data_IF_082894512744
#
_entry.id   IF_082894512744
#
_cell.length_a   1.000
_cell.length_b   1.000
_cell.length_c   1.000
_cell.angle_alpha   90.00
_cell.angle_beta   90.00
_cell.angle_gamma   90.00
#
_symmetry.space_group_name_H-M   'P 1'
#
loop_
_entity.id
_entity.type
_entity.pdbx_description
1 polymer ?
#
# COMPACT_ATOMS: atom_id res chain seq x y z
N UNK A 1 7.17 -10.16 -23.67
CA UNK A 1 6.07 -9.57 -22.95
C UNK A 1 6.53 -9.30 -21.93
N UNK A 2 7.82 -9.55 -21.15
CA UNK A 2 7.49 -9.10 -19.82
C UNK A 2 7.76 -7.53 -19.34
N UNK A 3 7.70 -6.78 -19.71
CA UNK A 3 8.22 -5.27 -19.37
C UNK A 3 6.90 -4.33 -20.13
N UNK A 4 5.74 -4.55 -20.10
CA UNK A 4 4.97 -3.40 -20.55
C UNK A 4 3.18 -4.54 -19.60
N UNK A 5 3.65 -4.62 -18.78
CA UNK A 5 2.41 -5.13 -17.73
C UNK A 5 3.23 -4.28 -16.33
N UNK A 6 3.32 -3.03 -16.32
CA UNK A 6 3.31 -2.09 -15.33
C UNK A 6 2.14 -1.67 -15.10
N UNK A 7 1.30 -2.56 -14.06
CA UNK A 7 -0.21 -2.30 -13.53
C UNK A 7 0.18 -1.16 -12.29
N UNK A 8 -0.26 -0.17 -12.35
CA UNK A 8 0.09 0.82 -11.27
C UNK A 8 -1.04 0.79 -10.19
N UNK A 9 -0.22 0.76 -8.56
CA UNK A 9 -1.23 0.56 -8.15
C UNK A 9 -1.05 1.73 -7.10
N UNK A 10 -2.15 3.06 -6.88
CA UNK A 10 -2.18 3.89 -5.83
C UNK A 10 -2.70 2.78 -4.42
N UNK A 11 -1.51 3.60 -3.53
CA UNK A 11 -2.33 2.91 -2.01
C UNK A 11 -2.75 4.65 -1.04
N UNK A 12 -3.79 4.41 -0.67
CA UNK A 12 -4.04 6.02 -0.25
C UNK A 12 -5.21 5.66 1.02
N UNK A 13 -4.80 6.32 2.33
CA UNK A 13 -5.71 6.33 3.59
C UNK A 13 -6.47 7.30 3.41
N UNK A 14 -7.18 7.49 3.92
CA UNK A 14 -8.71 8.25 4.42
C UNK A 14 -8.79 8.37 5.59
N UNK A 15 -9.83 8.88 6.16
CA UNK A 15 -10.49 9.42 7.55
C UNK A 15 -11.50 7.91 7.56
N UNK A 16 -11.62 7.40 6.66
CA UNK A 16 -12.60 6.03 6.80
C UNK A 16 -12.05 4.83 6.05
N UNK A 17 -11.54 4.91 4.96
CA UNK A 17 -11.28 3.96 4.22
C UNK A 17 -9.57 3.80 3.68
N UNK A 18 -8.79 2.53 3.85
CA UNK A 18 -7.99 2.17 3.21
C UNK A 18 -8.18 1.89 1.78
N UNK A 19 -7.73 2.55 0.55
CA UNK A 19 -7.64 2.63 -0.63
C UNK A 19 -6.75 2.10 -1.52
N UNK A 20 -7.35 0.98 -2.70
CA UNK A 20 -6.08 0.09 -3.42
C UNK A 20 -6.70 0.68 -4.68
N UNK A 21 -5.98 1.33 -5.86
CA UNK A 21 -6.83 1.99 -6.78
C UNK A 21 -5.67 1.16 -8.09
N UNK A 22 -6.03 0.67 -8.84
CA UNK A 22 -5.48 0.46 -9.98
C UNK A 22 -5.66 0.75 -11.00
N UNK A 23 -4.60 1.92 -11.94
CA UNK A 23 -5.01 2.64 -12.69
C UNK A 23 -4.29 1.72 -14.08
N UNK A 24 -4.75 2.08 -15.30
CA UNK A 24 -4.84 2.27 -16.56
C UNK A 24 -3.10 2.40 -16.42
N UNK A 25 -1.90 1.60 -17.56
CA UNK A 25 -1.00 2.28 -17.24
C UNK A 25 -0.42 3.01 -18.73
N UNK A 26 -1.58 3.34 -19.12
CA UNK A 26 -1.10 4.37 -20.84
C UNK A 26 -2.05 5.83 -20.71
N UNK A 27 -3.01 5.01 -19.41
CA UNK A 27 -4.05 6.53 -19.45
C UNK A 27 -4.46 6.77 -17.74
N UNK A 28 -3.30 6.81 -17.39
CA UNK A 28 -3.83 7.07 -15.64
C UNK A 28 -4.71 7.79 -15.09
N UNK A 29 -5.77 8.32 -16.06
CA UNK A 29 -6.94 9.15 -15.35
C UNK A 29 -7.86 8.06 -15.16
N UNK A 30 -7.50 6.82 -15.75
CA UNK A 30 -8.46 5.38 -16.19
C UNK A 30 -8.48 4.58 -15.18
N UNK A 31 -8.97 4.54 -14.42
CA UNK A 31 -9.10 3.38 -13.31
C UNK A 31 -9.59 2.52 -14.11
N UNK A 32 -8.64 1.26 -13.81
CA UNK A 32 -9.22 -0.30 -14.15
C UNK A 32 -10.20 -1.04 -12.54
N UNK A 33 -9.43 -0.57 -12.00
CA UNK A 33 -10.24 -1.58 -10.95
C UNK A 33 -10.01 -0.41 -9.54
N UNK A 34 -10.65 -0.83 -8.20
CA UNK A 34 -10.61 -0.36 -7.16
C UNK A 34 -11.09 -1.24 -6.07
N UNK A 35 -10.21 -1.47 -4.68
CA UNK A 35 -10.67 -1.83 -3.54
C UNK A 35 -10.61 -0.79 -2.22
N UNK A 36 -11.24 -0.92 -1.58
CA UNK A 36 -11.90 -0.52 -0.37
C UNK A 36 -12.30 -0.52 0.70
N UNK A 37 -11.62 -0.72 1.44
CA UNK A 37 -11.65 -1.23 3.18
C UNK A 37 -11.95 -0.15 3.96
N UNK A 38 -12.88 -0.34 4.56
CA UNK A 38 -12.86 0.39 5.96
C UNK A 38 -12.07 0.51 7.09
N UNK A 39 -11.72 1.41 7.57
CA UNK A 39 -11.04 1.19 9.06
C UNK A 39 -11.45 0.60 9.75
N UNK A 40 -12.55 0.57 10.07
CA UNK A 40 -13.35 -0.15 11.01
C UNK A 40 -13.82 -1.40 10.85
N UNK A 41 -13.48 -1.92 9.88
CA UNK A 41 -13.56 -3.17 9.44
C UNK A 41 -12.03 -4.03 9.87
N UNK A 42 -11.13 -3.23 10.08
CA UNK A 42 -9.30 -3.53 10.67
C UNK A 42 -9.63 -4.01 12.31
N UNK A 43 -9.12 -5.25 12.42
CA UNK A 43 -9.12 -5.67 13.78
C UNK A 43 -8.09 -5.64 14.43
N UNK A 44 -6.86 -5.62 13.52
CA UNK A 44 -5.58 -5.21 14.39
C UNK A 44 -4.56 -4.95 12.81
N UNK A 45 -3.72 -3.76 13.10
CA UNK A 45 -3.12 -3.43 12.63
C UNK A 45 -1.35 -3.82 13.02
N UNK A 46 -0.60 -4.50 12.18
CA UNK A 46 0.85 -4.31 12.05
C UNK A 46 1.78 -3.96 11.21
N UNK A 47 3.12 -3.07 11.66
CA UNK A 47 3.74 -2.79 10.89
C UNK A 47 5.21 -3.63 11.31
N UNK A 48 5.64 -4.18 10.08
CA UNK A 48 7.02 -5.17 10.81
C UNK A 48 8.09 -4.57 9.81
N UNK A 49 9.09 -4.69 10.20
CA UNK A 49 10.57 -4.68 9.93
C UNK A 49 10.73 -5.73 8.27
N UNK A 50 11.18 -5.44 7.10
CA UNK A 50 11.43 -6.64 6.18
C UNK A 50 12.93 -6.92 5.99
N UNK A 51 12.81 -8.65 5.70
CA UNK A 51 14.41 -8.83 5.93
C UNK A 51 15.15 -8.01 5.20
N UNK A 52 14.43 -7.51 3.77
CA UNK A 52 15.18 -6.79 3.26
C UNK A 52 15.57 -5.40 4.02
N UNK A 53 16.73 -4.71 3.37
CA UNK A 53 16.96 -3.26 4.30
C UNK A 53 15.89 -2.13 3.54
N UNK A 54 15.37 -1.44 3.75
CA UNK A 54 14.40 -0.62 3.20
C UNK A 54 12.72 -1.04 3.09
N UNK A 55 12.67 -2.56 3.44
CA UNK A 55 11.14 -3.33 3.05
C UNK A 55 10.54 -3.10 4.51
N UNK A 56 9.40 -2.55 4.12
CA UNK A 56 8.22 -2.56 5.40
C UNK A 56 7.08 -3.97 5.21
N UNK A 57 6.69 -4.01 5.83
CA UNK A 57 5.44 -5.01 5.76
C UNK A 57 4.29 -4.74 6.73
N UNK A 58 3.07 -4.79 6.36
CA UNK A 58 2.32 -4.32 7.02
C UNK A 58 1.04 -5.37 6.58
N UNK A 59 0.45 -5.54 8.32
CA UNK A 59 -0.64 -7.29 8.67
C UNK A 59 -1.56 -6.03 9.23
N UNK A 60 -2.42 -6.60 8.31
CA UNK A 60 -3.84 -6.14 8.50
C UNK A 60 -4.77 -7.18 8.62
N UNK A 61 -5.73 -6.94 9.71
CA UNK A 61 -6.36 -8.63 10.50
C UNK A 61 -8.35 -8.37 10.70
N UNK A 62 -9.08 -8.85 9.74
CA UNK A 62 -10.29 -8.76 9.81
C UNK A 62 -10.71 -10.01 10.36
N UNK A 63 -11.18 -9.53 11.19
CA UNK A 63 -11.02 -11.05 12.09
C UNK A 63 -10.40 -12.20 12.15
N UNK A 64 -10.48 -13.21 11.42
CA UNK A 64 -9.99 -14.34 11.22
C UNK A 64 -9.12 -14.44 9.79
N UNK A 65 -9.65 -13.34 9.32
CA UNK A 65 -8.73 -12.98 8.25
C UNK A 65 -7.74 -11.89 7.99
N UNK A 66 -6.54 -12.08 6.46
CA UNK A 66 -5.58 -11.30 7.19
C UNK A 66 -4.91 -10.90 5.80
N UNK A 67 -4.51 -9.64 5.60
CA UNK A 67 -3.98 -9.16 4.18
C UNK A 67 -3.03 -8.46 4.48
N UNK A 68 -1.49 -8.90 3.78
CA UNK A 68 -0.60 -8.79 3.94
C UNK A 68 -0.13 -7.40 2.73
N UNK A 69 0.64 -6.61 2.72
CA UNK A 69 1.23 -5.59 1.92
C UNK A 69 2.63 -5.25 2.29
N UNK A 70 3.20 -5.54 1.28
CA UNK A 70 4.59 -5.51 1.27
C UNK A 70 5.45 -3.95 0.59
N UNK A 71 5.87 -3.52 1.33
CA UNK A 71 6.52 -1.72 0.56
C UNK A 71 7.91 -1.83 1.14
N UNK A 72 8.34 -1.11 -0.56
CA UNK A 72 9.69 -0.91 -0.58
C UNK A 72 9.64 0.79 -0.70
N UNK A 73 10.80 1.00 0.43
CA UNK A 73 11.43 2.74 1.01
C UNK A 73 12.07 3.25 0.16
N UNK A 74 12.97 2.33 -0.79
CA UNK A 74 14.03 2.48 -1.55
C UNK A 74 13.83 2.69 -2.67
N UNK A 75 14.11 3.97 -3.26
CA UNK A 75 13.80 4.65 -4.97
C UNK A 75 14.41 4.42 -5.66
N UNK A 76 15.39 3.48 -5.54
CA UNK A 76 16.18 2.80 -6.50
C UNK A 76 16.11 2.72 -8.02
N UNK A 77 15.74 3.04 -9.01
CA UNK A 77 14.96 2.74 -10.62
C UNK A 77 13.59 3.15 -10.90
N UNK A 78 12.97 3.39 -9.61
CA UNK A 78 11.68 4.12 -9.45
C UNK A 78 10.69 5.78 -9.84
N UNK A 79 12.01 6.85 -9.92
CA UNK A 79 12.21 7.91 -10.11
C UNK A 79 10.65 8.32 -9.38
N UNK A 80 10.49 7.99 -8.57
CA UNK A 80 8.97 8.19 -6.83
C UNK A 80 9.93 9.13 -6.18
N UNK A 81 9.25 10.38 -6.24
CA UNK A 81 10.03 11.54 -5.36
C UNK A 81 9.55 10.75 -3.68
N UNK A 82 10.05 11.14 -2.48
CA UNK A 82 9.49 10.68 -1.34
C UNK A 82 8.97 9.22 -0.79
N UNK A 83 9.66 8.43 -1.91
CA UNK A 83 8.63 7.12 -1.86
C UNK A 83 9.25 6.85 -0.37
N UNK A 84 10.49 6.98 -0.10
CA UNK A 84 10.66 6.49 1.58
C UNK A 84 9.73 7.06 2.69
N UNK A 85 9.63 8.45 2.48
CA UNK A 85 8.74 9.47 3.43
C UNK A 85 7.35 8.94 3.27
N UNK A 86 6.81 8.62 2.06
CA UNK A 86 5.61 8.48 2.21
C UNK A 86 5.37 6.88 2.38
N UNK A 87 5.91 6.07 2.27
CA UNK A 87 6.17 4.73 2.92
C UNK A 87 6.01 4.85 4.72
N UNK A 88 6.64 5.48 4.73
CA UNK A 88 6.98 5.57 6.73
C UNK A 88 5.35 6.06 7.26
N UNK A 89 5.15 7.47 6.53
CA UNK A 89 3.30 8.28 6.81
C UNK A 89 2.80 7.22 6.67
N UNK A 90 2.65 6.33 5.87
CA UNK A 90 1.49 5.25 5.38
C UNK A 90 1.70 3.93 6.57
N UNK A 91 2.82 3.70 7.46
CA UNK A 91 3.08 2.65 8.26
C UNK A 91 2.60 3.52 9.30
N UNK A 92 2.86 4.41 9.68
CA UNK A 92 2.45 5.20 11.09
C UNK A 92 1.02 5.69 11.13
N UNK A 93 0.35 5.72 10.40
CA UNK A 93 -0.93 5.87 10.50
C UNK A 93 -1.59 4.76 10.64
N UNK A 94 -1.42 3.71 9.78
CA UNK A 94 -1.50 2.36 10.15
C UNK A 94 -1.21 1.56 11.34
N UNK A 95 -0.04 1.73 12.02
CA UNK A 95 0.15 1.62 12.97
C UNK A 95 -0.75 2.48 13.99
N UNK A 96 -1.32 3.04 14.18
CA UNK A 96 -2.88 3.45 14.73
C UNK A 96 -4.06 3.52 14.47
N UNK A 97 -4.37 2.22 13.60
CA UNK A 97 -5.16 1.00 13.33
C UNK A 97 -5.54 0.46 14.19
N UNK A 98 -6.86 -0.14 14.68
CA UNK A 98 -7.12 -1.73 15.48
C UNK A 98 -6.76 -1.50 17.04
#
# INVERSE_FOLDING_TARGET
>A
MGALSNVYCYLGVTEQHLNMVIVNSVNVSKIENRLSLPLSSITKAEVKGGLLPGRKVVMLHFGKEKMKISLMNNAIGSDIQRQKENVEMFCQIVSKLG
#
